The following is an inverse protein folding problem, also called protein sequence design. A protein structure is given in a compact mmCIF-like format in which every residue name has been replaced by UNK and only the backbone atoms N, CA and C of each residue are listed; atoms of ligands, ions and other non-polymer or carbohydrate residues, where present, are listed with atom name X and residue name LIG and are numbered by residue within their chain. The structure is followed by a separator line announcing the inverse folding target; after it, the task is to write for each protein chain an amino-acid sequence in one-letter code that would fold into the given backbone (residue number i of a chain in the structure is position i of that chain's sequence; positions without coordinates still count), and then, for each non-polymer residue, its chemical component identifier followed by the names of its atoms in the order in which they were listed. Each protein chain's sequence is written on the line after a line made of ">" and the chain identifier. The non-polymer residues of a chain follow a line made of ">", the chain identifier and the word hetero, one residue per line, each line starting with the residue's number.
data_IF_218170010926
#
_entry.id   IF_218170010926
#
_cell.length_a   1.000
_cell.length_b   1.000
_cell.length_c   1.000
_cell.angle_alpha   90.00
_cell.angle_beta   90.00
_cell.angle_gamma   90.00
#
_symmetry.space_group_name_H-M   'P 1'
#
loop_
_entity.id
_entity.type
_entity.pdbx_description
1 polymer ?
#
# COMPACT_ATOMS: atom_id res chain seq x y z
N UNK A 1 -2.34 -7.96 17.35
CA UNK A 1 -1.76 -7.90 15.28
C UNK A 1 -1.39 -6.69 15.31
N UNK A 2 -0.75 -6.89 13.93
CA UNK A 2 -0.35 -5.72 13.12
C UNK A 2 -1.68 -5.19 12.71
N UNK A 3 -1.15 -3.44 12.77
CA UNK A 3 -2.27 -2.33 12.31
C UNK A 3 -1.62 -2.26 10.62
N UNK A 4 -1.68 -2.30 9.62
CA UNK A 4 -1.23 -1.88 8.52
C UNK A 4 -1.93 -1.16 7.99
N UNK A 5 -1.46 -0.27 7.52
CA UNK A 5 -2.09 0.81 6.62
C UNK A 5 -1.24 1.08 5.55
N UNK A 6 -1.90 1.38 4.33
CA UNK A 6 -1.45 1.88 3.16
C UNK A 6 -1.75 3.70 2.95
N UNK A 7 -1.12 4.62 3.25
CA UNK A 7 -1.30 5.93 2.88
C UNK A 7 -0.94 6.11 1.36
N UNK A 8 -1.83 6.85 0.44
CA UNK A 8 -1.66 7.18 -0.68
C UNK A 8 -1.14 8.65 -0.68
N UNK A 9 -0.84 9.22 -1.38
CA UNK A 9 0.24 10.55 -1.98
C UNK A 9 -0.68 11.75 -1.53
N UNK A 10 -2.04 11.49 -1.37
CA UNK A 10 -3.07 12.66 -0.76
C UNK A 10 -3.17 12.46 0.61
N UNK A 11 -2.69 11.82 1.16
CA UNK A 11 -3.15 11.34 2.74
C UNK A 11 -3.99 10.70 2.88
N UNK A 12 -5.02 9.90 2.05
CA UNK A 12 -5.57 8.94 2.56
C UNK A 12 -5.26 7.75 2.65
N UNK A 13 -5.82 7.03 3.85
CA UNK A 13 -5.74 6.02 4.41
C UNK A 13 -6.22 4.63 4.24
N UNK A 14 -5.95 3.63 4.01
CA UNK A 14 -6.82 2.49 3.76
C UNK A 14 -6.18 1.26 4.48
N UNK A 15 -7.00 0.97 5.58
CA UNK A 15 -6.79 0.31 6.43
C UNK A 15 -6.51 -1.43 5.76
N UNK A 16 -5.10 -2.27 5.73
CA UNK A 16 -4.99 -3.56 5.20
C UNK A 16 -4.79 -4.50 6.24
N UNK A 17 -5.54 -5.84 6.15
CA UNK A 17 -5.35 -6.84 6.40
C UNK A 17 -4.11 -7.79 5.86
N UNK A 18 -3.08 -7.49 5.09
CA UNK A 18 -1.83 -7.92 4.82
C UNK A 18 -1.54 -7.25 3.50
N UNK A 19 0.08 -7.40 3.16
CA UNK A 19 0.65 -6.35 2.05
C UNK A 19 1.60 -7.33 1.58
N UNK A 20 1.58 -8.03 0.59
CA UNK A 20 2.74 -8.81 0.14
C UNK A 20 3.56 -7.90 -0.77
N UNK A 21 5.07 -7.55 0.06
CA UNK A 21 5.76 -7.02 -0.92
C UNK A 21 5.32 -5.55 -1.33
N UNK A 22 5.49 -5.30 -2.78
CA UNK A 22 4.62 -3.96 -3.36
C UNK A 22 3.47 -4.53 -4.25
N UNK A 23 3.41 -5.64 -4.34
CA UNK A 23 2.29 -6.03 -5.12
C UNK A 23 1.15 -6.82 -5.29
N UNK A 24 0.52 -7.09 -3.65
CA UNK A 24 -0.77 -7.48 -3.33
C UNK A 24 -1.23 -6.82 -2.11
N UNK A 25 -2.46 -6.16 -1.99
CA UNK A 25 -2.94 -5.60 -0.69
C UNK A 25 -4.38 -6.41 -0.43
N UNK A 26 -4.49 -6.77 0.84
CA UNK A 26 -5.69 -7.36 0.89
C UNK A 26 -6.01 -6.48 1.83
N UNK A 27 -7.55 -6.34 1.77
CA UNK A 27 -8.36 -5.21 3.02
C UNK A 27 -9.32 -6.22 3.08
N UNK A 28 -10.33 -6.03 4.08
CA UNK A 28 -11.84 -6.00 4.17
C UNK A 28 -12.40 -4.93 4.57
N UNK A 29 -13.77 -4.87 3.28
CA UNK A 29 -14.57 -3.65 3.49
C UNK A 29 -15.90 -4.11 3.89
N UNK A 30 -16.65 -3.20 4.73
CA UNK A 30 -18.27 -3.49 4.98
C UNK A 30 -18.89 -4.21 4.04
N UNK A 31 -18.59 -3.69 2.67
CA UNK A 31 -19.55 -3.78 1.57
C UNK A 31 -18.62 -3.81 0.49
N UNK A 32 -19.55 -4.26 -0.93
CA UNK A 32 -18.58 -4.23 -2.05
C UNK A 32 -18.31 -2.94 -2.86
N UNK A 33 -19.91 -2.09 -2.05
CA UNK A 33 -19.56 -0.77 -2.42
C UNK A 33 -18.24 0.21 -1.84
N UNK A 34 -18.38 -0.49 -0.74
CA UNK A 34 -16.93 0.29 -0.07
C UNK A 34 -15.58 -0.04 -0.72
N UNK A 35 -15.44 -1.40 -1.19
CA UNK A 35 -14.51 -1.62 -1.95
C UNK A 35 -14.52 -0.68 -3.20
N UNK A 36 -15.25 -0.60 -4.10
CA UNK A 36 -15.70 -0.10 -5.47
C UNK A 36 -14.88 1.26 -4.81
N UNK A 37 -15.47 2.18 -4.23
CA UNK A 37 -14.94 3.28 -3.53
C UNK A 37 -13.34 3.79 -3.32
N UNK A 38 -13.23 2.49 -2.75
CA UNK A 38 -11.52 2.79 -2.52
C UNK A 38 -10.68 2.47 -3.88
N UNK A 39 -11.17 1.38 -4.77
CA UNK A 39 -10.95 1.29 -6.00
C UNK A 39 -10.57 2.30 -7.25
N UNK A 40 -12.16 3.37 -6.88
CA UNK A 40 -11.62 4.47 -7.75
C UNK A 40 -10.84 5.29 -7.12
N UNK A 41 -10.50 4.98 -5.93
CA UNK A 41 -9.11 5.91 -5.31
C UNK A 41 -8.31 6.02 -5.57
N UNK A 42 -8.09 4.70 -6.40
CA UNK A 42 -6.25 4.25 -6.37
C UNK A 42 -5.79 4.50 -7.99
N UNK A 43 -5.47 6.07 -8.30
CA UNK A 43 -5.76 6.60 -9.67
C UNK A 43 -4.23 6.41 -9.65
N UNK A 44 -3.55 6.82 -10.77
CA UNK A 44 -2.10 7.00 -11.22
C UNK A 44 -1.53 8.05 -9.82
N UNK A 45 -2.37 9.05 -9.78
CA UNK A 45 -1.76 9.88 -8.82
C UNK A 45 -1.72 9.65 -7.60
N UNK A 46 -2.49 9.16 -6.90
CA UNK A 46 -2.73 9.21 -5.69
C UNK A 46 -1.43 7.65 -5.63
N UNK A 47 -1.41 6.93 -6.36
CA UNK A 47 -0.67 6.15 -6.42
C UNK A 47 1.05 6.33 -6.61
N UNK A 48 1.54 8.02 -6.93
CA UNK A 48 2.37 8.15 -7.26
C UNK A 48 3.72 7.57 -6.30
N UNK A 49 2.90 7.69 -4.99
CA UNK A 49 3.93 7.74 -3.69
C UNK A 49 3.26 7.14 -2.82
N UNK A 50 3.22 6.10 -2.00
CA UNK A 50 2.59 5.61 -1.24
C UNK A 50 3.47 5.00 -0.09
N UNK A 51 3.34 4.81 1.08
CA UNK A 51 3.67 4.82 2.31
C UNK A 51 2.80 4.01 2.73
N UNK A 52 3.72 2.27 3.29
CA UNK A 52 3.03 1.19 4.24
C UNK A 52 3.33 1.57 5.35
N UNK A 53 2.44 2.08 6.77
CA UNK A 53 2.90 1.78 7.85
C UNK A 53 2.26 0.31 8.67
N UNK A 54 2.67 -0.20 9.62
CA UNK A 54 2.66 -1.10 10.78
C UNK A 54 2.91 -0.51 12.23
N UNK A 55 1.58 -0.47 12.56
CA UNK A 55 1.39 -0.16 14.10
C UNK A 55 1.94 1.14 14.17
N UNK A 56 1.88 2.26 13.33
CA UNK A 56 2.00 3.75 13.11
C UNK A 56 3.49 3.83 12.79
N UNK A 57 4.08 3.10 12.52
CA UNK A 57 5.67 2.96 11.77
C UNK A 57 5.75 2.68 10.40
N UNK A 58 6.34 3.19 9.66
CA UNK A 58 6.52 3.48 8.46
C UNK A 58 7.45 2.09 7.75
N UNK A 59 7.25 1.33 7.18
CA UNK A 59 8.28 0.18 6.81
C UNK A 59 8.18 0.09 5.68
N UNK A 60 7.53 0.56 4.34
CA UNK A 60 8.27 1.11 3.33
C UNK A 60 7.70 2.02 3.00
N UNK A 61 8.01 3.24 1.57
CA UNK A 61 7.26 3.65 0.88
C UNK A 61 7.84 2.64 -0.87
N UNK A 62 6.97 3.46 -1.54
CA UNK A 62 6.61 3.30 -2.77
C UNK A 62 6.27 3.91 -3.93
N UNK A 63 7.18 3.80 -4.84
CA UNK A 63 6.49 5.35 -5.65
C UNK A 63 6.06 4.40 -7.20
N UNK A 64 5.27 5.26 -7.75
CA UNK A 64 4.73 4.79 -8.85
C UNK A 64 4.17 3.26 -9.06
N UNK A 65 3.20 3.06 -8.15
CA UNK A 65 2.67 1.78 -8.15
C UNK A 65 1.44 2.03 -9.51
N UNK A 66 1.46 0.44 -9.84
CA UNK A 66 0.43 0.94 -10.83
C UNK A 66 -0.83 -0.16 -10.66
N UNK A 67 -2.33 -0.01 -10.39
CA UNK A 67 -2.85 -1.12 -10.01
C UNK A 67 -3.30 -1.63 -11.33
N UNK A 68 -2.49 -3.34 -11.70
CA UNK A 68 -3.09 -4.03 -12.02
C UNK A 68 -4.50 -5.08 -12.56
N UNK A 69 -4.71 -4.68 -11.07
CA UNK A 69 -5.92 -5.63 -11.18
C UNK A 69 -6.82 -5.47 -9.64
N UNK A 70 -8.04 -6.46 -9.18
CA UNK A 70 -8.86 -5.77 -8.10
C UNK A 70 -9.71 -7.44 -8.30
N UNK A 71 -9.96 -7.51 -6.93
CA UNK A 71 -10.79 -8.80 -6.80
C UNK A 71 -11.40 -8.87 -5.51
N UNK A 72 -12.70 -9.19 -5.60
CA UNK A 72 -13.86 -8.65 -4.26
C UNK A 72 -14.45 -10.01 -3.97
N UNK A 73 -14.05 -10.70 -3.05
CA UNK A 73 -15.10 -11.74 -2.21
C UNK A 73 -15.67 -12.07 -1.21
N UNK A 74 -16.92 -12.06 -1.23
CA UNK A 74 -18.07 -12.12 -0.11
C UNK A 74 -17.78 -12.95 0.59
N UNK A 75 -18.02 -12.48 1.99
CA UNK A 75 -17.77 -13.55 3.42
C UNK A 75 -19.34 -13.43 4.07
N UNK A 76 -18.92 -14.59 4.73
CA UNK A 76 -20.13 -15.30 5.29
C UNK A 76 -21.03 -14.04 6.36
N UNK A 77 -20.36 -13.52 6.89
CA UNK A 77 -20.58 -12.50 7.73
C UNK A 77 -21.26 -11.12 7.18
N UNK A 78 -21.22 -10.69 5.81
CA UNK A 78 -21.91 -9.91 4.99
C UNK A 78 -20.48 -8.66 4.68
N UNK A 79 -19.16 -9.10 5.01
CA UNK A 79 -18.61 -8.36 4.36
C UNK A 79 -17.81 -8.53 3.17
N UNK A 80 -16.92 -7.93 2.85
CA UNK A 80 -16.22 -8.26 1.63
C UNK A 80 -14.90 -8.63 1.82
N UNK A 81 -13.80 -9.66 1.56
CA UNK A 81 -12.65 -9.37 1.23
C UNK A 81 -11.84 -8.84 -0.53
N UNK A 82 -11.12 -8.19 -0.26
CA UNK A 82 -10.97 -6.81 -1.09
C UNK A 82 -9.29 -7.27 -1.65
N UNK A 83 -8.88 -7.50 -2.85
CA UNK A 83 -7.79 -8.08 -3.07
C UNK A 83 -7.27 -6.78 -4.31
N UNK A 84 -6.37 -6.08 -3.86
CA UNK A 84 -5.62 -5.14 -5.12
C UNK A 84 -3.83 -5.61 -5.18
N UNK A 85 -4.43 -5.75 -6.55
CA UNK A 85 -3.20 -6.16 -7.73
C UNK A 85 -2.00 -5.20 -7.94
N UNK A 86 -0.78 -4.87 -7.71
CA UNK A 86 0.07 -3.44 -8.12
C UNK A 86 0.96 -4.18 -9.10
N UNK A 87 1.35 -3.80 -9.88
CA UNK A 87 2.52 -3.90 -11.13
C UNK A 87 3.51 -2.81 -10.71
N UNK A 88 4.83 -2.95 -11.18
CA UNK A 88 5.50 -1.32 -11.71
C UNK A 88 5.76 -1.26 -10.37
N UNK A 89 6.57 0.08 -10.03
CA UNK A 89 6.57 0.43 -9.06
C UNK A 89 7.95 0.53 -8.43
N UNK A 90 8.46 0.70 -7.94
CA UNK A 90 9.85 0.57 -6.80
C UNK A 90 9.91 1.01 -5.50
N UNK A 91 10.61 0.16 -4.69
CA UNK A 91 10.83 0.88 -3.09
C UNK A 91 11.46 2.49 -3.51
N UNK A 92 11.38 3.24 -2.51
CA UNK A 92 11.93 4.71 -1.63
C UNK A 92 12.47 4.59 -0.99
N UNK A 93 13.90 4.39 -1.56
CA UNK A 93 15.23 4.05 -0.53
C UNK A 93 14.76 5.21 0.69
N UNK A 94 15.19 4.41 2.34
CA UNK A 94 14.73 5.38 3.27
C UNK A 94 16.09 6.13 3.60
N UNK A 95 15.57 7.60 3.75
CA UNK A 95 16.61 8.45 4.05
C UNK A 95 17.41 8.05 4.97
N UNK A 96 17.58 7.32 5.63
CA UNK A 96 18.89 7.17 7.01
C UNK A 96 19.18 6.27 6.19
N UNK A 97 18.97 5.43 5.69
CA UNK A 97 19.82 4.36 5.11
C UNK A 97 20.34 4.76 3.93
N UNK A 98 19.94 5.79 3.36
CA UNK A 98 20.50 6.03 2.18
C UNK A 98 21.70 6.62 2.87
N UNK A 99 21.62 8.29 3.50
CA UNK A 99 22.72 8.78 4.26
C UNK A 99 23.75 8.34 5.08
N UNK A 100 23.39 6.97 5.43
CA UNK A 100 24.10 6.04 6.21
C UNK A 100 24.91 5.30 5.06
N UNK A 101 24.45 5.17 3.71
CA UNK A 101 25.53 4.38 2.68
C UNK A 101 26.62 5.61 2.37
N UNK A 102 25.77 6.22 2.02
CA UNK A 102 27.00 8.03 1.82
C UNK A 102 28.13 8.10 2.69
N UNK A 103 27.55 8.11 4.07
CA UNK A 103 28.56 8.52 5.28
C UNK A 103 29.53 7.16 5.48
N UNK A 104 29.05 5.97 5.00
CA UNK A 104 30.20 5.13 5.22
C UNK A 104 31.64 5.29 3.61
N UNK A 105 30.71 5.91 2.60
CA UNK A 105 31.74 6.44 2.30
C UNK A 105 31.77 5.28 0.56
N UNK A 106 30.50 4.45 1.01
CA UNK A 106 30.42 3.47 -0.12
C UNK A 106 30.60 4.11 -1.43
N UNK A 107 30.80 4.45 -1.03
CA UNK A 107 30.90 5.09 -1.80
C UNK A 107 30.95 5.47 -1.97
N UNK A 108 31.06 5.55 -1.59
CA UNK A 108 32.21 6.01 -2.06
C UNK A 108 31.82 6.25 -2.32
#
# INVERSE_FOLDING_TARGET
>A
MANIKMILSDGMEIDLESMAGKSHAVLICDTARGFQRLWNKLTPEALSEVTITEDGETVSRIADLVLSGAQCVNNDDGTVTGHFYFDAGGYIPDEYAEAGRILLGEEG
#
